data_IF_781729868464
#
_entry.id   IF_781729868464
#
_cell.length_a   1.000
_cell.length_b   1.000
_cell.length_c   1.000
_cell.angle_alpha   90.00
_cell.angle_beta   90.00
_cell.angle_gamma   90.00
#
_symmetry.space_group_name_H-M   'P 1'
#
loop_
_entity.id
_entity.type
_entity.pdbx_description
1 polymer ?
#
# COMPACT_ATOMS: atom_id res chain seq x y z
N UNK A 1 -23.40 -5.20 10.36
CA UNK A 1 -22.48 -4.15 10.67
C UNK A 1 -20.86 -4.41 11.18
N UNK A 2 -21.65 -4.39 12.85
CA UNK A 2 -20.03 -5.02 13.86
C UNK A 2 -19.98 -5.97 13.72
N UNK A 3 -20.50 -6.96 13.23
CA UNK A 3 -19.74 -8.35 13.00
C UNK A 3 -19.18 -8.27 11.72
N UNK A 4 -19.68 -8.07 10.22
CA UNK A 4 -18.66 -7.87 9.54
C UNK A 4 -17.51 -7.15 9.62
N UNK A 5 -17.44 -6.07 10.18
CA UNK A 5 -16.39 -5.53 10.34
C UNK A 5 -15.44 -6.39 11.08
N UNK A 6 -15.81 -6.88 11.91
CA UNK A 6 -14.46 -7.46 13.42
C UNK A 6 -14.20 -8.77 12.10
N UNK A 7 -14.90 -9.08 11.72
CA UNK A 7 -14.63 -10.71 10.53
C UNK A 7 -13.46 -10.32 9.46
N UNK A 8 -14.02 -9.28 9.02
CA UNK A 8 -13.09 -8.21 8.03
C UNK A 8 -11.33 -8.00 7.98
N UNK A 9 -11.58 -7.62 9.94
CA UNK A 9 -10.32 -7.00 10.61
C UNK A 9 -9.64 -8.52 10.42
N UNK A 10 -10.16 -9.34 11.29
CA UNK A 10 -9.17 -10.49 11.49
C UNK A 10 -8.66 -11.00 10.04
N UNK A 11 -9.70 -10.82 8.90
CA UNK A 11 -9.32 -11.69 7.68
C UNK A 11 -8.26 -10.72 7.09
N UNK A 12 -8.30 -9.46 7.03
CA UNK A 12 -7.48 -8.47 6.29
C UNK A 12 -6.43 -8.66 7.04
N UNK A 13 -5.76 -8.99 8.45
CA UNK A 13 -4.60 -8.98 9.30
C UNK A 13 -4.23 -10.75 8.94
N UNK A 14 -4.87 -11.51 8.47
CA UNK A 14 -4.18 -12.83 8.08
C UNK A 14 -4.12 -13.26 6.95
N UNK A 15 -4.99 -12.61 5.89
CA UNK A 15 -4.40 -12.42 4.75
C UNK A 15 -2.80 -11.42 4.26
N UNK A 16 -2.89 -10.45 4.80
CA UNK A 16 -1.27 -9.88 5.06
C UNK A 16 -0.20 -10.27 5.84
N UNK A 17 -0.55 -11.19 6.84
CA UNK A 17 0.53 -11.65 7.16
C UNK A 17 0.67 -13.24 6.27
N UNK A 18 0.00 -14.12 5.26
CA UNK A 18 0.24 -14.76 4.65
C UNK A 18 1.08 -14.32 3.62
N UNK A 19 0.82 -13.08 3.04
CA UNK A 19 1.04 -12.32 1.77
C UNK A 19 2.20 -11.72 2.27
N UNK A 20 2.83 -11.47 3.17
CA UNK A 20 4.34 -11.24 3.63
C UNK A 20 5.31 -12.19 2.98
N UNK A 21 5.31 -12.84 3.44
CA UNK A 21 6.16 -13.73 3.33
C UNK A 21 6.76 -13.85 1.30
N UNK A 22 5.78 -13.59 0.90
CA UNK A 22 5.74 -13.66 -0.62
C UNK A 22 6.19 -12.73 -0.94
N UNK A 23 5.71 -11.32 -0.65
CA UNK A 23 6.30 -10.18 -0.92
C UNK A 23 7.95 -9.76 -0.12
N UNK A 24 7.95 -10.50 0.58
CA UNK A 24 9.49 -10.71 0.80
C UNK A 24 10.53 -11.57 -0.58
N UNK A 25 10.05 -12.50 -1.17
CA UNK A 25 10.78 -12.86 -1.95
C UNK A 25 10.85 -12.10 -3.35
N UNK A 26 9.47 -11.44 -3.16
CA UNK A 26 9.11 -10.37 -4.65
C UNK A 26 10.37 -9.34 -4.13
N UNK A 27 10.75 -8.77 -3.21
CA UNK A 27 11.28 -7.48 -2.40
C UNK A 27 12.97 -8.04 -3.12
N UNK A 28 13.56 -9.38 -2.79
CA UNK A 28 14.28 -9.30 -3.11
C UNK A 28 14.64 -9.84 -4.50
N UNK A 29 13.77 -10.39 -5.15
CA UNK A 29 13.75 -10.35 -7.19
C UNK A 29 13.84 -9.56 -7.91
N UNK A 30 13.43 -7.89 -7.24
CA UNK A 30 13.39 -6.33 -7.36
C UNK A 30 14.36 -5.66 -6.96
N UNK A 31 15.20 -6.16 -6.12
CA UNK A 31 16.46 -5.55 -5.77
C UNK A 31 15.87 -4.49 -5.10
N UNK A 32 14.81 -4.26 -4.68
CA UNK A 32 14.05 -3.26 -3.20
C UNK A 32 14.47 -4.08 -2.11
N UNK A 33 15.92 -3.72 -1.83
CA UNK A 33 16.53 -4.89 -0.62
C UNK A 33 17.43 -3.27 0.16
N UNK A 34 17.23 -3.06 1.63
CA UNK A 34 18.04 -2.37 2.16
C UNK A 34 19.50 -3.01 2.38
N UNK A 35 20.71 -2.68 1.83
CA UNK A 35 22.12 -3.75 2.22
C UNK A 35 22.46 -3.14 3.04
N UNK A 36 23.05 -3.71 4.39
CA UNK A 36 24.07 -3.27 5.54
C UNK A 36 24.80 -2.09 4.86
N UNK A 37 25.13 -1.20 6.03
CA UNK A 37 25.77 0.16 5.58
C UNK A 37 26.44 0.33 7.23
N UNK A 38 27.84 0.95 7.00
CA UNK A 38 28.37 1.47 7.86
C UNK A 38 27.31 2.55 9.37
N UNK A 39 26.25 2.94 8.63
CA UNK A 39 25.03 3.78 9.45
C UNK A 39 24.04 2.95 9.99
N UNK A 40 23.94 1.42 9.80
CA UNK A 40 22.68 0.69 9.78
C UNK A 40 22.99 -0.43 10.52
N UNK A 41 22.49 -0.30 12.04
CA UNK A 41 22.51 -1.97 12.96
C UNK A 41 21.67 -2.94 11.99
N UNK A 42 21.60 -3.00 10.84
CA UNK A 42 21.29 -4.43 10.10
C UNK A 42 22.73 -5.32 9.83
N UNK A 43 22.28 -6.37 9.88
CA UNK A 43 23.61 -7.23 9.46
C UNK A 43 23.13 -7.85 8.15
N UNK A 44 22.05 -8.30 8.00
CA UNK A 44 21.23 -8.84 6.97
C UNK A 44 20.66 -7.50 6.00
N UNK A 45 20.60 -8.04 4.52
CA UNK A 45 19.93 -7.16 3.78
C UNK A 45 18.09 -6.80 4.05
N UNK A 46 17.49 -6.20 4.22
CA UNK A 46 15.88 -6.18 4.41
C UNK A 46 15.06 -5.80 3.58
N UNK A 47 13.99 -6.82 3.21
CA UNK A 47 12.95 -5.89 2.51
C UNK A 47 12.29 -4.47 2.66
N UNK A 48 12.17 -3.66 1.31
CA UNK A 48 11.89 -2.40 1.67
C UNK A 48 9.97 -2.36 1.43
N UNK A 49 9.77 -3.09 0.48
CA UNK A 49 8.65 -2.90 -0.28
C UNK A 49 7.18 -4.30 0.62
N UNK A 50 7.29 -3.74 2.09
CA UNK A 50 6.57 -4.63 2.78
C UNK A 50 4.88 -4.19 2.68
N UNK A 51 4.87 -3.17 2.31
CA UNK A 51 3.41 -1.88 2.28
C UNK A 51 2.53 -2.69 0.93
N UNK A 52 2.90 -3.75 0.10
CA UNK A 52 2.67 -4.00 -0.90
C UNK A 52 1.58 -5.07 -0.22
N UNK A 53 1.60 -5.71 0.92
CA UNK A 53 1.32 -6.64 1.17
C UNK A 53 -0.39 -6.42 2.10
N UNK A 54 0.22 -5.15 2.55
CA UNK A 54 -1.06 -4.57 3.41
C UNK A 54 -1.98 -3.85 2.49
N UNK A 55 -1.07 -3.23 0.86
CA UNK A 55 -2.13 -2.85 0.18
C UNK A 55 -2.99 -3.63 -0.62
N UNK A 56 -2.92 -4.91 -0.50
CA UNK A 56 -2.93 -5.96 -1.13
C UNK A 56 -4.41 -6.76 -0.56
N UNK A 57 -4.03 -6.73 1.09
CA UNK A 57 -4.85 -7.36 1.86
C UNK A 57 -5.92 -6.55 2.15
N UNK A 58 -5.83 -4.65 2.06
CA UNK A 58 -6.59 -3.86 2.51
C UNK A 58 -7.78 -3.68 1.10
N UNK A 59 -7.55 -3.71 -0.07
CA UNK A 59 -7.95 -3.37 -1.23
C UNK A 59 -8.83 -4.66 -1.20
N UNK A 60 -8.35 -6.06 -0.91
CA UNK A 60 -9.15 -7.18 -1.09
C UNK A 60 -10.34 -7.14 -0.32
N UNK A 61 -10.09 -6.96 0.86
CA UNK A 61 -11.07 -6.81 2.12
C UNK A 61 -12.27 -5.82 1.96
N UNK A 62 -11.91 -4.44 1.08
CA UNK A 62 -12.44 -3.29 1.41
C UNK A 62 -13.48 -3.50 -0.25
N UNK A 63 -12.65 -4.34 -1.14
CA UNK A 63 -13.45 -4.43 -2.39
C UNK A 63 -14.30 -5.69 -2.58
N UNK A 64 -14.42 -6.45 -1.56
CA UNK A 64 -15.15 -7.91 -1.59
C UNK A 64 -15.71 -7.80 -0.14
N UNK A 65 -15.40 -7.80 0.91
CA UNK A 65 -15.75 -8.26 2.06
C UNK A 65 -16.49 -6.83 2.83
N UNK A 66 -16.31 -5.66 2.49
CA UNK A 66 -17.06 -4.37 2.57
C UNK A 66 -17.35 -3.54 1.64
N UNK A 67 -17.63 -4.34 0.70
CA UNK A 67 -18.24 -4.23 -0.82
C UNK A 67 -20.22 -3.01 -0.16
N UNK A 68 -20.70 -3.87 0.44
CA UNK A 68 -21.90 -3.13 0.93
C UNK A 68 -21.96 -2.33 1.91
N UNK A 69 -20.51 -1.93 2.47
CA UNK A 69 -20.46 -0.92 3.14
C UNK A 69 -20.61 1.02 2.27
N UNK A 70 -19.65 0.63 1.53
CA UNK A 70 -19.01 1.93 0.84
C UNK A 70 -19.90 2.15 -0.52
N UNK A 71 -20.36 3.65 -0.99
CA UNK A 71 -20.90 3.87 -2.39
C UNK A 71 -19.00 3.27 -3.25
N UNK A 72 -19.78 2.80 -4.47
CA UNK A 72 -18.79 2.12 -5.14
C UNK A 72 -17.82 3.08 -5.97
N UNK A 73 -18.07 4.22 -6.29
CA UNK A 73 -17.52 5.85 -6.52
C UNK A 73 -16.34 6.09 -5.49
N UNK A 74 -16.64 6.00 -4.48
CA UNK A 74 -15.74 6.41 -3.19
C UNK A 74 -14.69 4.91 -2.94
N UNK A 75 -14.75 3.86 -3.16
CA UNK A 75 -14.16 3.09 -3.35
C UNK A 75 -12.78 2.68 -4.45
N UNK A 76 -13.47 2.80 -5.82
CA UNK A 76 -12.71 3.22 -7.07
C UNK A 76 -11.87 4.91 -6.76
N UNK A 77 -12.21 5.66 -6.01
CA UNK A 77 -11.32 6.74 -6.01
C UNK A 77 -10.59 6.39 -5.31
N UNK A 78 -10.84 6.03 -4.09
CA UNK A 78 -9.64 5.84 -3.09
C UNK A 78 -8.66 4.82 -3.45
N UNK A 79 -9.28 3.88 -4.35
CA UNK A 79 -8.03 2.59 -4.88
C UNK A 79 -7.30 3.06 -5.71
N UNK A 80 -7.43 4.11 -6.77
CA UNK A 80 -6.87 4.63 -7.57
C UNK A 80 -5.71 5.67 -7.02
N UNK A 81 -6.09 6.36 -5.99
CA UNK A 81 -5.35 7.33 -4.98
C UNK A 81 -4.00 6.59 -4.00
N UNK A 82 -4.13 5.15 -3.55
CA UNK A 82 -4.00 4.12 -3.09
C UNK A 82 -3.00 3.50 -3.75
N UNK A 83 -3.35 2.85 -5.28
CA UNK A 83 -2.28 2.65 -6.01
C UNK A 83 -1.28 3.29 -6.62
N UNK A 84 -1.61 5.33 -6.29
CA UNK A 84 -0.35 6.05 -7.08
C UNK A 84 0.36 6.14 -5.80
N UNK A 85 -0.08 6.03 -4.42
CA UNK A 85 0.71 6.02 -3.77
C UNK A 85 1.85 4.81 -3.68
N UNK A 86 1.01 3.92 -3.63
CA UNK A 86 2.30 2.08 -3.69
C UNK A 86 3.27 2.28 -4.64
N UNK A 87 2.70 3.33 -5.90
CA UNK A 87 3.60 3.19 -6.83
C UNK A 87 4.70 3.86 -7.10
N UNK A 88 4.39 5.06 -6.19
CA UNK A 88 5.57 6.36 -5.71
C UNK A 88 6.05 6.02 -4.35
N UNK A 89 5.86 5.09 -3.87
CA UNK A 89 6.70 4.55 -2.62
C UNK A 89 8.11 2.95 -3.02
N UNK A 90 7.23 2.28 -4.40
CA UNK A 90 7.82 1.17 -5.23
C UNK A 90 9.30 1.80 -5.50
N UNK A 91 8.76 3.02 -6.57
CA UNK A 91 9.59 3.75 -7.19
C UNK A 91 10.87 4.07 -6.23
N UNK A 92 10.24 5.33 -4.81
CA UNK A 92 11.36 5.40 -4.02
C UNK A 92 12.19 4.21 -3.38
N UNK A 93 11.86 3.27 -2.96
CA UNK A 93 12.39 1.83 -2.77
C UNK A 93 13.77 1.50 -3.32
N UNK A 94 13.59 1.67 -4.58
CA UNK A 94 14.41 1.12 -5.97
C UNK A 94 15.21 2.26 -6.22
N UNK A 95 14.59 3.24 -6.86
CA UNK A 95 15.55 4.59 -7.13
C UNK A 95 16.40 5.50 -6.43
N UNK A 96 15.68 5.81 -5.39
CA UNK A 96 15.62 6.31 -4.12
C UNK A 96 15.44 8.19 -4.86
N UNK A 97 14.21 8.40 -4.72
CA UNK A 97 13.51 9.86 -5.37
C UNK A 97 14.11 11.08 -4.74
N UNK A 98 14.05 11.84 -5.61
CA UNK A 98 14.33 13.09 -4.62
C UNK A 98 12.87 13.76 -4.05
N UNK A 99 13.22 14.21 -3.07
CA UNK A 99 12.16 14.99 -2.14
C UNK A 99 11.08 15.62 -2.97
N UNK A 100 11.31 16.27 -4.02
CA UNK A 100 10.41 16.72 -5.40
C UNK A 100 9.30 16.05 -5.76
N UNK A 101 10.34 14.98 -6.19
CA UNK A 101 9.37 14.07 -7.02
C UNK A 101 8.92 13.29 -6.54
N UNK A 102 9.07 12.93 -5.00
CA UNK A 102 7.88 12.22 -4.23
C UNK A 102 7.02 12.89 -3.63
N UNK A 103 7.01 14.53 -3.76
CA UNK A 103 5.70 15.58 -3.20
C UNK A 103 5.13 15.24 -4.48
N UNK A 104 5.53 15.31 -5.87
CA UNK A 104 4.81 15.24 -6.80
C UNK A 104 3.71 14.20 -6.80
N UNK A 105 4.47 12.81 -6.57
CA UNK A 105 3.56 11.34 -6.02
C UNK A 105 2.41 11.96 -5.33
N UNK A 106 2.58 12.11 -4.21
CA UNK A 106 1.67 12.24 -3.42
C UNK A 106 0.44 13.51 -3.59
N UNK A 107 1.00 14.47 -3.71
CA UNK A 107 -0.09 15.46 -4.57
C UNK A 107 -0.71 15.04 -5.85
N UNK A 108 -0.31 14.42 -6.85
CA UNK A 108 -0.97 13.65 -7.85
C UNK A 108 -2.17 12.87 -7.21
N UNK A 109 -1.28 11.52 -6.19
CA UNK A 109 -2.81 11.28 -5.36
C UNK A 109 -3.82 11.90 -4.87
N UNK A 110 -3.50 12.67 -3.58
CA UNK A 110 -4.40 13.62 -3.34
C UNK A 110 -5.33 14.09 -4.20
N UNK A 111 -5.12 15.07 -5.69
CA UNK A 111 -5.55 15.64 -6.56
C UNK A 111 -6.75 14.24 -7.08
N UNK A 112 -6.05 13.15 -7.28
CA UNK A 112 -7.27 11.74 -8.00
C UNK A 112 -7.98 11.81 -6.84
N UNK A 113 -8.05 11.57 -5.46
CA UNK A 113 -8.87 11.45 -4.49
C UNK A 113 -9.82 12.49 -4.76
N UNK A 114 -9.54 13.63 -4.76
CA UNK A 114 -10.31 15.09 -4.47
C UNK A 114 -11.25 14.75 -5.69
N UNK A 115 -10.99 14.89 -6.91
CA UNK A 115 -11.68 14.94 -7.91
C UNK A 115 -12.93 13.61 -8.15
N UNK A 116 -12.10 12.44 -8.01
CA UNK A 116 -12.70 10.80 -8.33
C UNK A 116 -14.01 10.44 -7.01
N UNK A 117 -12.81 10.72 -5.87
CA UNK A 117 -14.21 10.08 -5.01
C UNK A 117 -15.29 10.67 -4.61
N UNK A 118 -15.24 11.82 -5.18
CA UNK A 118 -16.49 12.67 -4.92
C UNK A 118 -16.79 13.18 -3.07
N UNK A 119 -15.65 12.66 -2.61
CA UNK A 119 -15.51 13.46 -0.91
C UNK A 119 -15.69 14.77 -0.93
N UNK A 120 -16.71 15.49 -0.89
CA UNK A 120 -16.51 16.80 -0.37
C UNK A 120 -16.35 16.82 1.17
N UNK A 121 -15.42 17.61 1.16
CA UNK A 121 -15.12 18.51 2.72
C UNK A 121 -16.01 19.38 3.09
#
# INVERSE_FOLDING_TARGET
>A
MKFEIIVSLFATMIISAVLTPFIRKLAFAVGAEDRPNKRRVNKIPMPTIGGLAIFIAYTFTTMILLRGQFPTKVLWGIYGGETIIILTGIIDDIFVLKPRQKVLGISIAALWVYFTAGVKM
#
